data_IF_406093357584
#
_entry.id   IF_406093357584
#
_cell.length_a   1.000
_cell.length_b   1.000
_cell.length_c   1.000
_cell.angle_alpha   90.00
_cell.angle_beta   90.00
_cell.angle_gamma   90.00
#
_symmetry.space_group_name_H-M   'P 1'
#
loop_
_entity.id
_entity.type
_entity.pdbx_description
1 polymer ?
#
# COMPACT_ATOMS: atom_id res chain seq x y z
N UNK A 1 3.49 2.60 -22.34
CA UNK A 1 4.71 3.39 -22.73
C UNK A 1 4.58 4.10 -23.74
N UNK A 2 4.43 3.34 -25.08
CA UNK A 2 4.78 4.39 -26.37
C UNK A 2 4.03 5.31 -26.79
N UNK A 3 2.61 5.24 -26.14
CA UNK A 3 1.99 6.51 -25.77
C UNK A 3 1.99 7.86 -24.80
N UNK A 4 2.85 7.63 -23.86
CA UNK A 4 3.68 8.76 -23.31
C UNK A 4 4.82 9.18 -23.97
N UNK A 5 5.56 8.26 -24.74
CA UNK A 5 6.77 8.85 -25.61
C UNK A 5 6.22 10.21 -26.61
N UNK A 6 5.31 9.62 -26.73
CA UNK A 6 4.28 10.60 -28.08
C UNK A 6 4.07 11.48 -27.56
N UNK A 7 3.49 11.89 -26.45
CA UNK A 7 3.13 12.99 -25.73
C UNK A 7 4.07 13.70 -25.10
N UNK A 8 5.64 12.94 -25.36
CA UNK A 8 6.62 14.13 -24.83
C UNK A 8 6.59 13.57 -23.55
N UNK A 9 6.16 12.45 -22.80
CA UNK A 9 7.16 12.34 -21.81
C UNK A 9 8.28 11.64 -21.59
N UNK A 10 9.41 12.53 -20.72
CA UNK A 10 10.73 11.77 -20.75
C UNK A 10 10.93 10.39 -19.53
N UNK A 11 10.20 9.36 -20.02
CA UNK A 11 9.78 8.14 -19.27
C UNK A 11 10.90 7.64 -18.71
N UNK A 12 12.27 7.77 -19.26
CA UNK A 12 13.26 7.25 -18.25
C UNK A 12 13.50 8.11 -17.03
N UNK A 13 13.56 9.40 -17.61
CA UNK A 13 13.86 10.32 -16.14
C UNK A 13 12.45 9.95 -14.93
N UNK A 14 11.61 9.94 -15.98
CA UNK A 14 10.35 9.71 -14.58
C UNK A 14 10.56 8.24 -13.91
N UNK A 15 11.14 7.42 -14.59
CA UNK A 15 11.27 5.87 -13.84
C UNK A 15 12.00 6.41 -12.90
N UNK A 16 13.24 6.72 -13.36
CA UNK A 16 14.59 6.92 -12.57
C UNK A 16 13.99 7.38 -11.00
N UNK A 17 13.43 8.46 -11.24
CA UNK A 17 13.18 9.72 -10.13
C UNK A 17 12.13 9.11 -9.35
N UNK A 18 10.52 8.01 -9.98
CA UNK A 18 10.11 7.43 -9.27
C UNK A 18 10.72 6.63 -8.76
N UNK A 19 11.79 5.62 -9.03
CA UNK A 19 12.79 4.48 -8.32
C UNK A 19 13.10 4.80 -6.68
N UNK A 20 14.16 6.28 -7.47
CA UNK A 20 14.93 6.72 -6.65
C UNK A 20 13.81 7.27 -5.06
N UNK A 21 13.20 7.97 -5.37
CA UNK A 21 12.23 8.17 -4.47
C UNK A 21 11.64 7.00 -3.53
N UNK A 22 10.58 6.44 -4.31
CA UNK A 22 10.01 5.26 -3.71
C UNK A 22 11.46 4.18 -2.50
N UNK A 23 12.84 4.28 -3.22
CA UNK A 23 13.82 3.62 -2.69
C UNK A 23 14.53 4.40 -1.37
N UNK A 24 13.83 5.71 -1.34
CA UNK A 24 15.00 6.73 -0.23
C UNK A 24 13.99 6.42 0.83
N UNK A 25 12.59 6.48 0.56
CA UNK A 25 11.48 6.79 1.60
C UNK A 25 10.91 5.76 2.05
N UNK A 26 10.93 4.60 1.30
CA UNK A 26 10.65 2.70 1.89
C UNK A 26 11.94 2.58 2.24
N UNK A 27 12.74 2.77 2.05
CA UNK A 27 14.73 2.28 2.68
C UNK A 27 14.52 2.86 3.98
N UNK A 28 14.54 4.36 4.18
CA UNK A 28 14.50 5.10 5.51
C UNK A 28 13.39 4.89 6.34
N UNK A 29 12.13 4.46 5.75
CA UNK A 29 10.78 3.85 7.17
C UNK A 29 11.55 2.63 7.41
N UNK A 30 11.96 1.21 6.44
CA UNK A 30 12.34 0.49 7.06
C UNK A 30 13.08 -0.06 7.69
N UNK A 31 14.31 0.75 7.73
CA UNK A 31 15.48 1.10 8.47
C UNK A 31 15.00 1.31 10.08
N UNK A 32 13.75 2.11 10.03
CA UNK A 32 13.16 2.72 11.75
C UNK A 32 12.36 1.68 12.12
N UNK A 33 11.40 1.21 11.14
CA UNK A 33 10.30 0.40 12.10
C UNK A 33 10.35 -1.24 11.54
N UNK A 34 11.37 -1.83 10.98
CA UNK A 34 11.53 -3.18 10.46
C UNK A 34 10.43 -3.11 9.20
N UNK A 35 10.32 -4.42 9.01
CA UNK A 35 9.65 -5.08 7.16
C UNK A 35 8.13 -4.40 7.67
N UNK A 36 6.94 -4.03 7.23
CA UNK A 36 5.79 -4.01 7.51
C UNK A 36 5.52 -3.90 5.72
N UNK A 37 4.79 -5.15 5.81
CA UNK A 37 3.87 -5.96 4.36
C UNK A 37 2.51 -5.34 4.05
N UNK A 38 1.69 -6.02 3.09
CA UNK A 38 0.21 -6.12 2.33
C UNK A 38 -0.06 -4.25 2.31
N UNK A 39 -0.23 -3.56 3.19
CA UNK A 39 -0.29 -1.92 3.25
C UNK A 39 0.04 -1.19 1.97
N UNK A 40 0.91 -1.40 1.33
CA UNK A 40 1.31 -1.15 0.16
C UNK A 40 0.54 -1.59 -1.39
N UNK A 41 0.39 -2.87 -1.06
CA UNK A 41 -0.52 -3.55 -1.86
C UNK A 41 -2.36 -2.82 -1.39
N UNK A 42 -2.76 -2.98 -0.50
CA UNK A 42 -3.98 -3.27 0.12
C UNK A 42 -4.44 -2.12 -0.15
N UNK A 43 -3.86 -0.84 0.36
CA UNK A 43 -4.95 0.34 0.55
C UNK A 43 -4.62 1.24 -1.01
N UNK A 44 -3.58 1.40 -2.01
CA UNK A 44 -3.73 1.96 -3.22
C UNK A 44 -4.85 0.48 -3.58
N UNK A 45 -5.32 -0.14 -3.76
CA UNK A 45 -6.02 -1.44 -4.84
C UNK A 45 -7.13 -1.01 -4.00
N UNK A 46 -7.85 -0.66 -3.22
CA UNK A 46 -9.12 -0.40 -2.37
C UNK A 46 -9.05 1.12 -2.72
N UNK A 47 -8.67 1.99 -2.43
CA UNK A 47 -8.55 3.39 -3.56
C UNK A 47 -8.65 2.89 -5.06
N UNK A 48 -8.13 2.46 -5.55
CA UNK A 48 -8.12 2.44 -7.14
C UNK A 48 -10.29 1.94 -7.05
N UNK A 49 -10.40 0.92 -6.73
CA UNK A 49 -11.64 0.86 -6.21
C UNK A 49 -12.89 1.67 -6.10
N UNK A 50 -12.53 2.41 -5.35
CA UNK A 50 -13.42 3.46 -4.60
C UNK A 50 -13.59 4.38 -5.77
N UNK A 51 -12.21 5.48 -5.66
CA UNK A 51 -11.97 6.74 -6.03
C UNK A 51 -11.69 6.99 -7.49
N UNK A 52 -11.17 5.28 -8.27
CA UNK A 52 -10.56 5.54 -9.76
C UNK A 52 -9.22 5.60 -9.85
N UNK A 53 -8.76 5.48 -11.21
CA UNK A 53 -7.29 5.52 -11.12
C UNK A 53 -6.59 6.38 -11.46
N UNK A 54 -6.87 7.49 -11.36
CA UNK A 54 -5.92 9.17 -11.37
C UNK A 54 -5.05 9.28 -10.04
N UNK A 55 -4.15 9.22 -10.54
CA UNK A 55 -3.05 9.01 -9.66
C UNK A 55 -2.55 10.60 -8.45
N UNK A 56 -3.33 12.10 -9.66
CA UNK A 56 -3.48 13.04 -8.41
C UNK A 56 -4.19 13.02 -7.11
N UNK A 57 -4.97 12.57 -6.87
CA UNK A 57 -5.90 11.66 -5.83
C UNK A 57 -5.65 11.15 -4.88
N UNK A 58 -5.39 9.97 -5.92
CA UNK A 58 -4.97 8.63 -5.32
C UNK A 58 -3.87 8.56 -4.23
N UNK A 59 -2.46 9.44 -4.99
CA UNK A 59 -1.21 9.10 -4.76
C UNK A 59 -1.71 9.83 -2.95
N UNK A 60 -1.93 11.55 -2.89
CA UNK A 60 -2.28 11.73 -1.12
C UNK A 60 -3.19 11.03 -0.38
N UNK A 61 -4.71 10.20 -0.99
CA UNK A 61 -5.43 9.26 -0.22
C UNK A 61 -4.78 8.63 0.03
N UNK A 62 -3.91 7.68 -0.35
CA UNK A 62 -3.35 6.35 0.15
C UNK A 62 -2.56 7.02 0.85
N UNK A 63 -1.54 7.62 0.45
CA UNK A 63 -0.59 8.34 2.16
C UNK A 63 -1.19 8.06 3.39
N UNK A 64 -3.07 8.86 3.37
CA UNK A 64 -3.89 9.43 4.55
C UNK A 64 -4.41 8.20 5.36
N UNK A 65 -4.65 6.64 4.16
CA UNK A 65 -5.81 6.19 4.25
C UNK A 65 -4.29 4.90 5.01
N UNK A 66 -3.29 4.61 4.20
CA UNK A 66 -2.42 4.27 4.71
C UNK A 66 -1.57 4.54 6.21
N UNK A 67 -1.38 5.27 6.57
CA UNK A 67 -1.04 6.08 8.05
C UNK A 67 -1.99 5.99 8.80
N UNK A 68 -3.34 5.96 8.52
CA UNK A 68 -4.28 5.65 9.60
C UNK A 68 -4.33 4.10 9.91
N UNK A 69 -4.60 3.47 8.69
CA UNK A 69 -4.41 1.86 8.74
C UNK A 69 -3.31 1.62 9.91
N UNK A 70 -2.00 2.15 9.40
CA UNK A 70 -0.98 1.39 10.29
C UNK A 70 -1.28 1.97 11.60
N UNK A 71 -1.58 3.51 12.03
CA UNK A 71 -1.96 3.67 13.65
C UNK A 71 -2.72 3.06 13.89
N UNK A 72 -3.97 2.46 14.02
CA UNK A 72 -4.49 1.27 13.77
C UNK A 72 -4.71 -0.30 14.35
N UNK A 73 -3.34 -0.12 13.13
CA UNK A 73 -2.96 -1.69 13.79
C UNK A 73 -1.62 -1.50 14.78
N UNK A 74 -1.00 -0.68 14.82
CA UNK A 74 0.34 -0.45 16.03
C UNK A 74 -1.13 -0.60 17.32
N UNK A 75 -1.84 0.50 17.36
CA UNK A 75 -2.73 0.39 18.30
C UNK A 75 -3.35 -1.00 19.20
N UNK A 76 -3.83 -1.61 18.13
CA UNK A 76 -4.24 -2.97 18.08
C UNK A 76 -3.30 -3.74 18.62
N UNK A 77 -2.24 -3.82 18.06
CA UNK A 77 -0.85 -4.65 18.17
C UNK A 77 -0.26 -4.20 19.38
N UNK A 78 -0.23 -3.30 20.15
CA UNK A 78 0.16 -2.99 21.75
C UNK A 78 -0.85 -3.48 22.83
N UNK A 79 -2.38 -3.60 22.50
CA UNK A 79 -3.58 -3.76 22.94
C UNK A 79 -3.72 -4.97 23.43
N UNK A 80 -3.57 -6.13 22.11
CA UNK A 80 -4.22 -7.28 22.29
C UNK A 80 -3.29 -8.33 23.28
N UNK A 81 -1.77 -8.01 23.34
CA UNK A 81 -1.25 -9.35 24.04
C UNK A 81 -0.15 -8.71 25.12
N UNK A 82 -0.76 -7.34 25.87
CA UNK A 82 0.19 -6.70 26.68
C UNK A 82 0.20 -8.04 27.88
N UNK A 83 1.74 -7.90 28.51
CA UNK A 83 2.50 -6.97 28.46
C UNK A 83 4.08 -7.21 26.85
N UNK A 84 3.25 -8.45 26.24
CA UNK A 84 4.15 -8.86 25.59
C UNK A 84 3.90 -7.95 23.70
N UNK A 85 5.01 -7.70 23.23
CA UNK A 85 5.00 -6.69 22.33
C UNK A 85 4.72 -7.79 20.63
N UNK A 86 3.48 -7.76 20.38
CA UNK A 86 3.03 -8.45 18.90
C UNK A 86 3.77 -7.26 17.98
N UNK A 87 4.67 -8.16 17.19
CA UNK A 87 5.30 -7.01 15.33
C UNK A 87 3.69 -6.97 14.46
N UNK A 88 3.44 -5.55 14.69
CA UNK A 88 2.62 -4.70 14.04
C UNK A 88 2.73 -5.55 12.48
N UNK A 89 3.70 -6.33 11.89
CA UNK A 89 3.51 -6.98 11.05
C UNK A 89 2.53 -8.07 10.64
N UNK A 90 2.67 -8.95 11.93
CA UNK A 90 1.81 -9.58 12.01
C UNK A 90 0.06 -8.92 11.60
N UNK A 91 -0.19 -8.02 12.37
CA UNK A 91 -1.83 -8.16 12.29
C UNK A 91 -1.71 -7.10 10.94
N UNK A 92 -1.21 -6.56 10.14
CA UNK A 92 -0.71 -6.27 8.97
C UNK A 92 -1.10 -7.49 8.12
N UNK A 93 -0.34 -8.46 8.20
CA UNK A 93 -0.42 -9.44 7.47
C UNK A 93 -1.70 -10.40 7.52
N UNK A 94 -2.39 -10.38 8.83
CA UNK A 94 -3.62 -11.34 9.03
C UNK A 94 -4.88 -10.40 8.92
N UNK A 95 -4.93 -8.79 8.48
CA UNK A 95 -5.41 -8.14 8.07
C UNK A 95 -5.63 -7.98 6.26
N UNK A 96 -4.30 -7.74 5.53
CA UNK A 96 -4.26 -7.87 4.80
C UNK A 96 -4.77 -9.38 4.15
N UNK A 97 -4.16 -10.13 4.43
CA UNK A 97 -4.58 -11.49 3.23
C UNK A 97 -5.42 -11.91 3.18
N UNK A 98 -6.18 -11.44 3.56
CA UNK A 98 -8.05 -11.83 3.35
C UNK A 98 -8.52 -10.67 2.20
N UNK A 99 -7.95 -9.78 2.99
CA UNK A 99 -8.44 -8.48 1.66
C UNK A 99 -7.86 -8.21 0.38
N UNK A 100 -6.17 -8.78 0.40
CA UNK A 100 -6.02 -9.27 -0.66
C UNK A 100 -6.33 -10.42 -1.38
N UNK A 101 -6.79 -11.37 -0.67
CA UNK A 101 -7.73 -12.80 -1.12
C UNK A 101 -8.72 -11.86 -2.04
N UNK A 102 -9.56 -11.69 -0.97
CA UNK A 102 -10.99 -11.21 -1.53
C UNK A 102 -10.64 -10.06 -3.02
N UNK A 103 -9.82 -9.42 -3.12
CA UNK A 103 -9.53 -8.74 -4.29
C UNK A 103 -9.26 -9.44 -5.30
N UNK A 104 -8.30 -10.47 -5.10
CA UNK A 104 -8.31 -11.59 -6.34
C UNK A 104 -8.80 -12.37 -6.71
N UNK A 105 -10.00 -12.58 -5.92
CA UNK A 105 -10.88 -13.67 -6.61
C UNK A 105 -12.16 -12.82 -6.37
N UNK A 106 -12.31 -11.47 -6.36
CA UNK A 106 -13.46 -10.64 -7.29
C UNK A 106 -12.66 -10.01 -8.46
N UNK A 107 -11.54 -10.19 -8.66
CA UNK A 107 -11.10 -10.07 -10.22
C UNK A 107 -11.10 -10.97 -11.37
N UNK A 108 -11.32 -12.21 -10.42
CA UNK A 108 -11.15 -13.83 -11.13
C UNK A 108 -12.54 -13.91 -10.94
N UNK A 109 -13.59 -12.86 -10.87
CA UNK A 109 -15.08 -13.36 -11.12
C UNK A 109 -15.58 -14.70 -10.36
N UNK A 110 -14.81 -14.83 -9.42
CA UNK A 110 -15.30 -15.98 -8.54
C UNK A 110 -16.46 -15.73 -7.53
N UNK A 111 -16.44 -14.34 -6.87
CA UNK A 111 -17.16 -13.82 -5.93
C UNK A 111 -18.45 -13.03 -6.65
N UNK A 112 -18.90 -12.86 -7.62
CA UNK A 112 -19.89 -12.13 -7.97
C UNK A 112 -21.05 -13.15 -8.13
N UNK A 113 -21.45 -13.27 -6.97
CA UNK A 113 -22.97 -13.74 -6.69
C UNK A 113 -24.24 -12.52 -6.11
#
# INVERSE_FOLDING_TARGET
>A
EAAAMHMGVALERLKTGAILTVACATGAAVAVSGGIGFVGIVVPHLLRLATGPDHRTLLPNAALLGASLLVLADCISRTLIAPAELPIGIVTAVLGAPVFLWILLRRRGVVDL
#
